data_IF_779281802801
#
_entry.id   IF_779281802801
#
_cell.length_a   1.000
_cell.length_b   1.000
_cell.length_c   1.000
_cell.angle_alpha   90.00
_cell.angle_beta   90.00
_cell.angle_gamma   90.00
#
_symmetry.space_group_name_H-M   'P 1'
#
loop_
_entity.id
_entity.type
_entity.pdbx_description
1 polymer ?
#
# COMPACT_ATOMS: atom_id res chain seq x y z
N UNK A 1 -45.45 28.55 42.43
CA UNK A 1 -45.36 27.92 41.15
C UNK A 1 -43.81 28.18 40.78
N UNK A 2 -44.01 26.64 40.98
CA UNK A 2 -42.41 25.98 40.63
C UNK A 2 -42.33 24.59 39.92
N UNK A 3 -43.06 24.63 38.51
CA UNK A 3 -43.02 23.10 37.68
C UNK A 3 -42.94 23.23 36.62
N UNK A 4 -43.08 25.04 35.86
CA UNK A 4 -43.23 24.92 34.67
C UNK A 4 -41.97 24.56 34.02
N UNK A 5 -40.67 25.83 34.43
CA UNK A 5 -39.75 26.43 34.33
C UNK A 5 -38.61 25.31 34.40
N UNK A 6 -38.81 24.26 35.20
CA UNK A 6 -38.08 23.52 35.71
C UNK A 6 -38.43 21.85 34.65
N UNK A 7 -39.44 21.39 34.36
CA UNK A 7 -39.84 20.55 33.69
C UNK A 7 -39.52 21.06 31.97
N UNK A 8 -39.40 22.02 31.87
CA UNK A 8 -38.88 22.50 30.59
C UNK A 8 -37.02 22.53 30.76
N UNK A 9 -36.59 22.63 31.51
CA UNK A 9 -34.72 22.57 31.59
C UNK A 9 -34.90 20.55 31.82
N UNK A 10 -35.92 20.16 32.17
CA UNK A 10 -35.67 18.61 32.76
C UNK A 10 -35.68 17.92 31.31
N UNK A 11 -36.78 19.05 30.65
CA UNK A 11 -37.44 18.32 29.11
C UNK A 11 -36.09 18.51 28.38
N UNK A 12 -35.05 19.77 28.29
CA UNK A 12 -34.48 20.03 27.47
C UNK A 12 -32.79 19.29 27.92
N UNK A 13 -32.91 18.72 28.62
CA UNK A 13 -31.23 17.99 29.46
C UNK A 13 -32.10 16.24 29.01
N UNK A 14 -33.26 16.48 29.06
CA UNK A 14 -33.41 14.79 28.22
C UNK A 14 -33.16 14.47 26.90
N UNK A 15 -34.02 15.89 26.46
CA UNK A 15 -33.50 15.56 24.74
C UNK A 15 -32.64 15.61 24.61
N UNK A 16 -31.25 16.30 25.17
CA UNK A 16 -30.13 17.04 24.69
C UNK A 16 -29.16 15.18 24.83
N UNK A 17 -29.55 14.88 26.40
CA UNK A 17 -28.70 13.40 26.23
C UNK A 17 -29.54 12.32 25.25
N UNK A 18 -30.79 12.06 24.88
CA UNK A 18 -31.51 11.38 23.82
C UNK A 18 -30.71 11.59 23.01
N UNK A 19 -30.40 12.25 22.14
CA UNK A 19 -29.21 13.23 20.94
C UNK A 19 -27.78 12.14 21.16
N UNK A 20 -27.59 12.87 22.23
CA UNK A 20 -25.84 12.54 22.38
C UNK A 20 -26.07 10.85 22.50
N UNK A 21 -27.09 10.30 22.89
CA UNK A 21 -27.06 8.69 22.84
C UNK A 21 -27.10 8.29 21.64
N UNK A 22 -28.23 8.79 20.81
CA UNK A 22 -28.43 8.88 19.53
C UNK A 22 -27.37 8.88 18.36
N UNK A 23 -26.60 10.07 18.56
CA UNK A 23 -24.97 10.23 18.15
C UNK A 23 -24.24 8.65 18.47
N UNK A 24 -24.24 9.08 19.28
CA UNK A 24 -23.14 7.95 19.87
C UNK A 24 -23.72 6.68 19.48
N UNK A 25 -24.58 6.00 19.37
CA UNK A 25 -25.44 4.68 19.30
C UNK A 25 -25.41 5.00 17.71
N UNK A 26 -24.89 5.98 16.73
CA UNK A 26 -25.40 6.02 15.24
C UNK A 26 -23.91 6.13 14.88
N UNK A 27 -22.85 6.36 15.69
CA UNK A 27 -21.55 6.39 15.69
C UNK A 27 -21.15 4.83 16.03
N UNK A 28 -21.70 4.13 17.14
CA UNK A 28 -21.15 2.73 17.12
C UNK A 28 -22.03 1.84 16.21
N UNK A 29 -23.21 2.04 15.75
CA UNK A 29 -23.91 1.59 14.82
C UNK A 29 -23.54 1.62 13.31
N UNK A 30 -22.80 2.64 13.48
CA UNK A 30 -21.36 2.76 12.36
C UNK A 30 -20.26 1.96 12.39
N UNK A 31 -20.13 2.19 13.40
CA UNK A 31 -18.91 1.37 13.96
C UNK A 31 -19.30 -0.25 14.10
N UNK A 32 -20.35 -1.03 14.48
CA UNK A 32 -21.01 -2.32 14.55
C UNK A 32 -21.25 -2.92 13.23
N UNK A 33 -21.70 -2.19 12.50
CA UNK A 33 -22.24 -2.45 11.09
C UNK A 33 -20.37 -2.67 10.56
N UNK A 34 -19.69 -1.77 10.87
CA UNK A 34 -18.18 -1.99 10.75
C UNK A 34 -17.44 -3.25 11.09
N UNK A 35 -17.86 -3.78 12.88
CA UNK A 35 -16.83 -3.91 13.34
C UNK A 35 -17.22 -5.87 13.31
N UNK A 36 -17.74 -6.24 12.40
CA UNK A 36 -17.51 -7.65 11.73
C UNK A 36 -16.25 -7.73 10.35
N UNK A 37 -15.79 -5.82 9.96
CA UNK A 37 -14.94 -5.98 9.31
C UNK A 37 -13.36 -4.87 9.75
N UNK A 38 -13.74 -4.62 11.05
CA UNK A 38 -12.93 -3.46 12.13
C UNK A 38 -11.95 -4.62 12.94
N UNK A 39 -12.51 -6.08 13.16
CA UNK A 39 -11.88 -5.99 14.46
C UNK A 39 -10.96 -7.24 13.73
N UNK A 40 -11.07 -7.57 12.27
CA UNK A 40 -9.85 -8.14 11.27
C UNK A 40 -9.10 -6.69 10.78
N UNK A 41 -9.80 -5.81 9.91
CA UNK A 41 -9.08 -4.56 10.32
C UNK A 41 -8.40 -4.24 11.12
N UNK A 42 -8.62 -3.92 12.26
CA UNK A 42 -7.89 -3.38 13.45
C UNK A 42 -6.27 -4.32 13.02
N UNK A 43 -6.20 -5.56 13.17
CA UNK A 43 -4.89 -6.27 12.93
C UNK A 43 -4.20 -6.21 11.27
N UNK A 44 -5.14 -5.62 10.42
CA UNK A 44 -4.95 -5.40 9.07
C UNK A 44 -4.10 -3.61 9.17
N UNK A 45 -4.85 -2.76 9.55
CA UNK A 45 -4.39 -1.98 9.73
C UNK A 45 -3.05 -1.21 10.77
N UNK A 46 -2.62 -1.99 11.38
CA UNK A 46 -1.03 -2.01 11.83
C UNK A 46 -0.41 -3.00 11.17
N UNK A 47 -0.66 -3.89 10.17
CA UNK A 47 -0.41 -4.54 8.75
C UNK A 47 -0.36 -3.84 7.18
N UNK A 48 -1.12 -2.32 7.79
CA UNK A 48 -1.42 -1.82 5.69
C UNK A 48 -0.63 -0.39 6.16
N UNK A 49 0.34 -0.20 7.13
CA UNK A 49 1.51 0.95 6.44
C UNK A 49 2.83 -0.42 6.30
N UNK A 50 2.76 -1.56 6.53
CA UNK A 50 3.74 -2.46 6.20
C UNK A 50 3.49 -3.23 4.69
N UNK A 51 2.41 -3.47 4.53
CA UNK A 51 1.91 -4.27 2.84
C UNK A 51 1.09 -3.52 2.16
N UNK A 52 2.36 -3.04 1.51
CA UNK A 52 2.12 -2.70 -0.47
C UNK A 52 1.49 -4.13 -0.57
N UNK A 53 0.62 -4.95 -0.79
CA UNK A 53 0.32 -6.51 -1.65
C UNK A 53 0.81 -6.44 -3.02
N UNK A 54 2.00 -6.48 -2.91
CA UNK A 54 3.44 -6.90 -4.16
C UNK A 54 2.41 -7.93 -5.06
N UNK A 55 1.97 -8.80 -4.10
CA UNK A 55 1.63 -10.38 -4.65
C UNK A 55 0.39 -10.27 -5.70
N UNK A 56 -0.51 -8.86 -6.01
CA UNK A 56 -1.60 -8.81 -6.50
C UNK A 56 -0.66 -8.74 -7.99
N UNK A 57 0.45 -8.15 -8.03
CA UNK A 57 1.09 -7.77 -9.56
C UNK A 57 1.82 -9.49 -9.76
N UNK A 58 2.24 -10.31 -8.93
CA UNK A 58 2.58 -11.60 -9.43
C UNK A 58 1.92 -12.07 -10.48
N UNK A 59 2.77 -12.55 -11.83
CA UNK A 59 2.63 -13.01 -13.31
C UNK A 59 1.75 -12.08 -13.95
N UNK A 60 1.09 -11.11 -13.28
CA UNK A 60 0.95 -9.92 -14.06
C UNK A 60 1.25 -8.54 -15.26
N UNK A 61 0.93 -8.18 -16.08
CA UNK A 61 1.95 -7.47 -16.93
C UNK A 61 1.29 -6.06 -17.16
N UNK A 62 2.66 -5.10 -16.74
CA UNK A 62 2.22 -3.91 -16.31
C UNK A 62 3.13 -2.65 -17.22
N UNK A 63 2.88 -1.55 -17.33
CA UNK A 63 3.25 -0.46 -17.92
C UNK A 63 4.79 0.20 -17.53
N UNK A 64 5.30 0.14 -17.63
CA UNK A 64 6.44 1.01 -18.06
C UNK A 64 6.79 2.16 -16.80
N UNK A 65 5.69 3.11 -16.60
CA UNK A 65 5.35 3.46 -16.21
C UNK A 65 4.99 3.49 -14.53
N UNK A 66 4.25 1.76 -14.46
CA UNK A 66 3.96 1.67 -13.35
C UNK A 66 5.17 0.60 -12.82
N UNK A 67 6.02 0.66 -13.35
CA UNK A 67 7.38 0.23 -12.83
C UNK A 67 7.96 0.83 -12.43
N UNK A 68 8.39 2.26 -13.07
CA UNK A 68 8.83 3.22 -12.50
C UNK A 68 8.21 3.90 -11.11
N UNK A 69 6.94 4.06 -10.86
CA UNK A 69 6.50 3.86 -9.64
C UNK A 69 6.71 2.71 -9.01
N UNK A 70 6.92 1.79 -8.78
CA UNK A 70 7.32 0.29 -8.76
C UNK A 70 7.72 0.39 -7.55
N UNK A 71 9.00 0.88 -8.80
CA UNK A 71 10.65 1.09 -8.11
C UNK A 71 10.77 2.00 -7.35
N UNK A 72 10.29 3.64 -7.72
CA UNK A 72 9.87 4.61 -6.46
C UNK A 72 9.49 4.15 -4.94
N UNK A 73 8.70 3.12 -4.97
CA UNK A 73 7.63 2.83 -3.86
C UNK A 73 8.69 1.72 -2.68
N UNK A 74 9.59 0.76 -3.63
CA UNK A 74 10.31 -0.37 -3.14
C UNK A 74 11.68 -0.25 -2.87
N UNK A 75 12.11 0.79 -3.51
CA UNK A 75 13.95 1.26 -3.02
C UNK A 75 14.26 1.42 -1.79
N UNK A 76 13.62 2.05 -0.66
CA UNK A 76 14.06 2.32 0.55
C UNK A 76 12.97 1.02 1.57
N UNK A 77 12.70 0.19 0.75
CA UNK A 77 12.38 -1.02 1.39
C UNK A 77 13.53 -2.17 1.83
N UNK A 78 14.27 -2.45 1.45
CA UNK A 78 15.18 -3.42 1.62
C UNK A 78 15.05 -4.55 0.71
N UNK A 79 14.15 -4.41 -0.62
CA UNK A 79 13.75 -5.17 -1.64
C UNK A 79 14.71 -5.77 -2.66
N UNK A 80 14.88 -6.80 -3.23
CA UNK A 80 15.73 -6.86 -4.19
C UNK A 80 14.69 -6.79 -5.09
N UNK A 81 15.46 -6.15 -6.68
CA UNK A 81 14.95 -5.25 -7.92
C UNK A 81 15.61 -5.66 -8.71
N UNK A 82 15.19 -6.30 -9.74
CA UNK A 82 15.66 -6.68 -11.01
C UNK A 82 14.75 -6.24 -12.27
N UNK A 83 15.25 -5.15 -12.84
CA UNK A 83 14.89 -5.32 -14.19
C UNK A 83 15.42 -5.67 -15.50
N UNK A 84 14.61 -6.14 -16.17
CA UNK A 84 15.17 -6.78 -18.16
C UNK A 84 14.17 -5.94 -19.12
N UNK A 85 15.20 -5.12 -19.89
CA UNK A 85 14.18 -4.69 -20.75
C UNK A 85 14.74 -5.20 -22.03
N UNK A 86 14.54 -4.90 -23.30
CA UNK A 86 14.73 -5.54 -24.42
C UNK A 86 16.15 -5.13 -24.99
N UNK A 87 16.23 -4.09 -25.13
CA UNK A 87 17.55 -2.80 -24.96
C UNK A 87 18.75 -3.79 -23.81
N UNK A 88 18.66 -3.59 -22.62
CA UNK A 88 19.58 -4.56 -21.84
C UNK A 88 18.97 -6.04 -21.41
N UNK A 89 19.64 -7.14 -21.76
CA UNK A 89 18.73 -8.25 -21.62
C UNK A 89 19.48 -9.09 -20.77
N UNK A 90 20.60 -8.41 -20.15
CA UNK A 90 20.69 -8.89 -18.88
C UNK A 90 20.44 -7.98 -17.95
N UNK A 91 19.57 -7.16 -18.07
CA UNK A 91 19.44 -6.64 -16.91
C UNK A 91 19.66 -5.74 -15.93
N UNK A 92 19.62 -5.07 -14.93
CA UNK A 92 20.10 -4.19 -13.62
C UNK A 92 19.10 -4.12 -12.72
N UNK A 93 20.27 -4.58 -11.51
CA UNK A 93 19.59 -4.76 -9.99
C UNK A 93 20.10 -3.45 -9.31
N UNK A 94 19.23 -2.97 -7.81
CA UNK A 94 19.72 -2.96 -6.78
C UNK A 94 21.03 -3.33 -5.91
N UNK A 95 21.23 -4.59 -6.41
CA UNK A 95 22.15 -5.54 -5.26
C UNK A 95 23.52 -5.01 -5.40
N UNK A 96 24.32 -4.63 -4.20
CA UNK A 96 25.54 -4.50 -4.49
C UNK A 96 26.32 -5.73 -3.46
N UNK A 97 25.82 -6.42 -2.92
CA UNK A 97 26.28 -7.45 -2.31
C UNK A 97 24.91 -8.40 -1.13
N UNK A 98 25.26 -9.42 -1.12
CA UNK A 98 24.04 -10.28 -0.61
C UNK A 98 23.66 -9.30 0.50
N UNK A 99 22.34 -9.42 0.82
CA UNK A 99 21.59 -8.41 1.45
C UNK A 99 22.16 -7.36 1.50
N UNK A 100 22.91 -6.59 0.43
CA UNK A 100 23.01 -4.86 0.62
C UNK A 100 22.26 -4.70 -0.68
N UNK A 101 21.77 -3.49 -0.75
CA UNK A 101 20.80 -2.56 -2.03
C UNK A 101 21.79 -1.29 -1.91
N UNK A 102 21.64 -0.68 -3.21
CA UNK A 102 21.91 0.55 -3.69
C UNK A 102 20.96 1.16 -3.78
N UNK A 103 20.00 2.60 -3.35
CA UNK A 103 19.20 3.37 -3.63
C UNK A 103 19.15 3.46 -4.51
N UNK A 104 20.54 4.28 -5.36
CA UNK A 104 20.76 5.25 -6.07
C UNK A 104 20.97 4.08 -8.01
N UNK A 105 20.30 2.97 -7.45
CA UNK A 105 20.48 1.70 -8.55
C UNK A 105 19.65 2.25 -10.34
N UNK A 106 18.47 2.98 -9.74
CA UNK A 106 17.35 3.64 -10.37
C UNK A 106 17.82 4.84 -10.56
N UNK A 107 18.58 5.59 -10.55
CA UNK A 107 18.45 7.35 -10.66
C UNK A 107 18.22 7.36 -12.24
N UNK A 108 18.69 6.42 -12.95
CA UNK A 108 19.10 6.65 -14.60
C UNK A 108 17.60 6.10 -15.58
N UNK A 109 16.74 5.56 -14.92
CA UNK A 109 15.44 4.57 -15.34
C UNK A 109 14.47 6.03 -16.18
N UNK A 110 14.76 7.01 -16.19
CA UNK A 110 13.78 8.04 -17.20
C UNK A 110 14.79 8.82 -18.11
N UNK A 111 15.91 7.89 -18.28
CA UNK A 111 16.96 9.16 -19.38
C UNK A 111 16.94 7.74 -20.82
N UNK A 112 16.73 8.20 -21.78
CA UNK A 112 16.36 7.24 -23.09
C UNK A 112 18.06 6.68 -23.57
N UNK A 113 18.80 7.54 -23.07
CA UNK A 113 20.25 7.61 -23.47
C UNK A 113 20.63 6.32 -22.25
N UNK A 114 20.29 6.22 -21.24
CA UNK A 114 20.70 4.96 -20.28
C UNK A 114 20.53 3.66 -20.69
N UNK A 115 21.46 2.90 -20.50
CA UNK A 115 21.56 1.20 -20.31
C UNK A 115 20.33 0.60 -19.36
N UNK A 116 19.98 1.65 -18.20
CA UNK A 116 18.54 1.07 -17.36
C UNK A 116 17.41 1.78 -17.88
N UNK A 117 17.48 2.48 -18.97
CA UNK A 117 16.34 3.42 -19.43
C UNK A 117 14.86 2.05 -19.44
N UNK A 118 13.92 2.33 -18.89
CA UNK A 118 12.60 1.97 -18.80
C UNK A 118 11.71 2.81 -19.90
N UNK A 119 11.00 2.37 -20.97
CA UNK A 119 10.00 2.89 -21.88
C UNK A 119 8.36 2.74 -20.69
N UNK A 120 8.43 3.88 -20.88
CA UNK A 120 6.67 3.90 -19.92
C UNK A 120 5.77 3.26 -20.15
N UNK A 121 5.89 3.33 -22.00
CA UNK A 121 4.86 2.62 -22.92
C UNK A 121 4.92 1.22 -23.17
N UNK A 122 6.31 0.73 -22.89
CA UNK A 122 6.46 -0.92 -22.58
C UNK A 122 5.44 -1.25 -21.68
N UNK A 123 5.57 -2.80 -22.35
CA UNK A 123 5.10 -3.72 -21.21
C UNK A 123 5.69 -4.51 -20.19
N UNK A 124 5.79 -4.54 -19.47
CA UNK A 124 6.68 -5.94 -18.58
C UNK A 124 6.07 -6.78 -17.39
N UNK A 125 6.50 -8.14 -17.69
CA UNK A 125 5.95 -9.30 -16.69
C UNK A 125 6.46 -9.29 -15.67
N UNK A 126 6.04 -9.37 -14.82
CA UNK A 126 6.02 -9.09 -13.15
C UNK A 126 6.41 -10.34 -12.63
N UNK A 127 7.07 -10.61 -11.53
CA UNK A 127 7.63 -11.85 -11.06
C UNK A 127 8.00 -11.98 -9.66
N UNK A 128 7.18 -12.05 -8.52
CA UNK A 128 8.01 -12.42 -7.18
C UNK A 128 9.04 -13.30 -6.87
N UNK A 129 10.40 -13.09 -6.11
CA UNK A 129 11.04 -14.15 -5.88
C UNK A 129 10.65 -14.19 -4.76
N UNK A 130 11.04 -15.40 -3.76
CA UNK A 130 10.44 -16.01 -2.82
C UNK A 130 11.74 -17.04 -1.91
N UNK A 131 12.78 -16.69 -0.85
CA UNK A 131 13.63 -17.51 -0.75
C UNK A 131 13.35 -18.57 -0.09
N UNK A 132 13.99 -19.89 0.30
CA UNK A 132 13.82 -21.20 1.00
C UNK A 132 13.10 -21.58 1.81
N UNK A 133 12.73 -20.09 2.45
CA UNK A 133 11.89 -20.67 3.54
C UNK A 133 10.08 -19.28 3.14
N UNK A 134 10.07 -19.21 2.13
CA UNK A 134 9.11 -19.15 1.54
C UNK A 134 8.68 -17.62 1.98
N UNK A 135 9.98 -16.64 2.36
CA UNK A 135 10.17 -15.06 2.63
C UNK A 135 10.22 -14.60 0.93
N UNK A 136 9.17 -13.43 1.11
CA UNK A 136 9.64 -12.54 -0.02
C UNK A 136 10.85 -12.00 0.43
N UNK A 137 11.56 -11.68 -0.91
CA UNK A 137 12.54 -11.79 -0.77
C UNK A 137 13.10 -10.83 -2.34
N UNK A 138 12.48 -10.50 -3.52
CA UNK A 138 12.13 -9.27 -4.61
C UNK A 138 11.56 -9.54 -5.36
N UNK A 139 11.28 -8.33 -6.31
CA UNK A 139 10.49 -8.60 -7.34
C UNK A 139 11.50 -8.26 -8.96
N UNK A 140 11.01 -8.90 -9.51
CA UNK A 140 11.68 -8.55 -10.94
C UNK A 140 10.75 -8.48 -12.13
N UNK A 141 11.39 -7.48 -13.13
CA UNK A 141 10.01 -6.90 -14.14
C UNK A 141 10.92 -7.13 -15.50
N UNK A 142 10.35 -7.64 -16.38
CA UNK A 142 10.88 -8.59 -17.80
C UNK A 142 9.77 -7.95 -18.59
N UNK A 143 10.42 -7.16 -19.69
CA UNK A 143 10.21 -6.49 -20.70
C UNK A 143 9.69 -7.48 -21.77
N UNK A 144 8.14 -7.88 -22.15
CA UNK A 144 7.50 -8.88 -23.36
C UNK A 144 7.39 -7.94 -24.28
#
# INVERSE_FOLDING_TARGET
MESSADAIKIAVATIITAVVITIVLFISGMLNTSTNKAADSAITTVNEVVNYDITKYDGQTISGEEVRHLIEKLYDQNVFIRVITKANRSGFTNQIAVGSYNLHAFDDIYYRDSDKFINGEGSFKVTLGYDANDVFYGIMFKQV
#
